data_IF_118894847159
#
_entry.id   IF_118894847159
#
_cell.length_a   1.000
_cell.length_b   1.000
_cell.length_c   1.000
_cell.angle_alpha   90.00
_cell.angle_beta   90.00
_cell.angle_gamma   90.00
#
_symmetry.space_group_name_H-M   'P 1'
#
loop_
_entity.id
_entity.type
_entity.pdbx_description
1 polymer ?
#
# COMPACT_ATOMS: atom_id res chain seq x y z
N UNK A 1 10.83 0.24 -0.63
CA UNK A 1 10.93 -1.01 -2.06
C UNK A 1 11.61 0.93 -2.67
N UNK A 2 11.94 0.51 -3.79
CA UNK A 2 12.77 1.30 -4.86
C UNK A 2 14.07 1.89 -4.92
N UNK A 3 15.06 0.65 -3.87
CA UNK A 3 16.32 0.34 -4.39
C UNK A 3 16.87 -0.72 -4.87
N UNK A 4 17.94 -0.93 -4.58
CA UNK A 4 18.46 -2.39 -5.48
C UNK A 4 18.04 -3.83 -4.82
N UNK A 5 18.63 -4.26 -3.66
CA UNK A 5 18.64 -5.32 -3.07
C UNK A 5 17.53 -5.46 -2.85
N UNK A 6 16.57 -4.95 -2.20
CA UNK A 6 15.20 -5.23 -1.32
C UNK A 6 14.25 -5.33 -2.89
N UNK A 7 14.07 -4.66 -3.42
CA UNK A 7 13.09 -4.52 -4.36
C UNK A 7 13.67 -5.83 -5.47
N UNK A 8 14.84 -6.08 -5.57
CA UNK A 8 14.75 -7.29 -6.48
C UNK A 8 15.20 -8.78 -6.21
N UNK A 9 15.44 -8.89 -4.92
CA UNK A 9 15.46 -10.18 -3.89
C UNK A 9 14.46 -10.30 -3.36
N UNK A 10 13.85 -9.12 -2.75
CA UNK A 10 12.17 -9.67 -1.95
C UNK A 10 11.25 -10.86 -2.68
N UNK A 11 11.11 -10.87 -4.47
CA UNK A 11 10.34 -11.59 -5.02
C UNK A 11 10.92 -12.72 -5.12
N UNK A 12 12.02 -12.96 -4.94
CA UNK A 12 12.90 -14.18 -5.21
C UNK A 12 12.49 -15.14 -4.06
N UNK A 13 12.96 -14.21 -2.70
CA UNK A 13 12.79 -14.59 -1.75
C UNK A 13 11.56 -15.24 -1.03
N UNK A 14 10.33 -14.67 -1.65
CA UNK A 14 8.96 -14.59 -1.56
C UNK A 14 7.97 -15.99 -2.29
N UNK A 15 8.77 -16.25 -3.73
CA UNK A 15 8.45 -16.94 -4.30
C UNK A 15 9.16 -18.21 -4.12
N UNK A 16 10.41 -18.50 -3.37
CA UNK A 16 10.59 -19.95 -3.30
C UNK A 16 10.03 -20.29 -1.42
N UNK A 17 9.79 -18.87 -0.63
CA UNK A 17 8.75 -19.84 0.31
C UNK A 17 7.00 -19.94 -0.15
N UNK A 18 6.83 -19.07 -0.86
CA UNK A 18 5.05 -19.75 -1.70
C UNK A 18 5.63 -21.07 -1.94
N UNK A 19 6.14 -20.73 -3.29
CA UNK A 19 6.42 -22.58 -3.57
C UNK A 19 7.02 -24.08 -2.87
N UNK A 20 7.03 -23.67 -1.33
CA UNK A 20 7.13 -24.41 -0.37
C UNK A 20 6.15 -24.61 -0.04
N UNK A 21 5.04 -23.85 -0.34
CA UNK A 21 4.02 -24.12 0.59
C UNK A 21 3.42 -23.40 1.65
N UNK A 22 4.31 -22.17 2.04
CA UNK A 22 4.74 -21.84 3.05
C UNK A 22 4.11 -19.76 2.81
N UNK A 23 2.71 -19.71 3.98
CA UNK A 23 2.20 -18.71 4.11
C UNK A 23 2.80 -17.40 3.85
N UNK A 24 2.94 -16.80 3.35
CA UNK A 24 3.87 -15.74 2.30
C UNK A 24 3.88 -14.41 2.56
N UNK A 25 3.90 -13.53 3.47
CA UNK A 25 2.88 -12.54 3.78
C UNK A 25 4.48 -10.80 3.47
N UNK A 26 4.54 -10.41 2.43
CA UNK A 26 5.05 -9.40 1.58
C UNK A 26 4.07 -8.04 2.91
N UNK A 27 5.43 -7.11 3.60
CA UNK A 27 5.37 -6.26 4.31
C UNK A 27 6.63 -5.53 3.35
N UNK A 28 5.96 -4.34 2.76
CA UNK A 28 6.38 -3.19 1.50
C UNK A 28 6.19 -1.99 1.83
N UNK A 29 7.35 -0.87 1.87
CA UNK A 29 6.82 0.62 1.34
C UNK A 29 7.51 0.93 0.16
N UNK A 30 6.57 2.02 0.13
CA UNK A 30 6.83 2.85 -1.27
C UNK A 30 8.02 3.62 -0.59
N UNK A 31 8.87 4.61 -1.52
CA UNK A 31 9.73 5.32 -1.50
C UNK A 31 9.02 7.33 -0.90
N UNK A 32 9.59 7.96 0.10
CA UNK A 32 9.00 9.68 0.03
C UNK A 32 9.00 9.86 -1.62
N UNK A 33 8.14 10.87 -1.69
CA UNK A 33 8.06 11.51 -3.20
C UNK A 33 9.17 12.12 -3.10
N UNK A 34 10.08 12.78 -1.89
CA UNK A 34 10.86 14.03 -2.20
C UNK A 34 12.59 12.75 -2.65
N UNK A 35 12.20 11.40 -2.78
CA UNK A 35 13.74 10.59 -2.96
C UNK A 35 13.63 10.48 -4.10
N UNK A 36 12.76 11.02 -5.32
CA UNK A 36 13.03 11.14 -6.47
C UNK A 36 11.79 10.38 -7.32
N UNK A 37 11.62 10.69 -8.86
CA UNK A 37 10.98 9.83 -9.62
C UNK A 37 10.95 8.45 -9.96
N UNK A 38 12.49 8.08 -9.92
CA UNK A 38 13.34 6.71 -10.51
C UNK A 38 13.06 5.45 -9.22
N UNK A 39 13.44 6.41 -8.14
CA UNK A 39 13.09 5.60 -6.88
C UNK A 39 11.41 4.53 -7.04
N UNK A 40 10.41 5.77 -7.34
CA UNK A 40 9.31 5.42 -7.10
C UNK A 40 8.99 4.05 -8.31
N UNK A 41 9.52 4.61 -9.69
CA UNK A 41 9.59 3.34 -10.88
C UNK A 41 9.77 2.11 -10.45
N UNK A 42 11.27 2.18 -10.05
CA UNK A 42 11.78 0.97 -9.43
C UNK A 42 11.19 0.75 -8.20
N UNK A 43 10.33 1.40 -7.36
CA UNK A 43 9.36 0.68 -6.54
C UNK A 43 8.09 0.13 -6.79
N UNK A 44 7.90 0.69 -7.82
CA UNK A 44 6.31 0.26 -8.80
C UNK A 44 6.77 -1.10 -9.72
N UNK A 45 7.57 -1.33 -10.17
CA UNK A 45 8.39 -2.11 -11.01
C UNK A 45 8.28 -3.30 -9.64
N UNK A 46 9.18 -3.66 -8.55
CA UNK A 46 9.43 -4.43 -7.61
C UNK A 46 7.69 -4.81 -7.02
N UNK A 47 6.71 -3.83 -6.62
CA UNK A 47 5.55 -4.55 -5.73
C UNK A 47 5.46 -5.33 -7.05
N UNK A 48 5.20 -4.72 -8.23
CA UNK A 48 4.40 -6.04 -8.98
C UNK A 48 5.05 -7.11 -8.82
N UNK A 49 6.57 -7.27 -9.26
CA UNK A 49 7.25 -8.47 -8.90
C UNK A 49 7.02 -9.27 -7.64
N UNK A 50 6.83 -8.85 -6.34
CA UNK A 50 6.29 -8.81 -5.07
C UNK A 50 5.28 -9.92 -5.62
N UNK A 51 4.09 -8.76 -5.76
CA UNK A 51 2.59 -9.47 -5.77
C UNK A 51 2.86 -10.73 -6.74
N UNK A 52 3.26 -10.88 -7.37
CA UNK A 52 2.81 -11.85 -7.51
C UNK A 52 3.72 -13.59 -7.36
N UNK A 53 4.48 -13.24 -6.29
CA UNK A 53 5.30 -14.39 -5.50
C UNK A 53 4.46 -14.12 -3.84
N UNK A 54 3.67 -13.31 -3.39
CA UNK A 54 3.63 -13.65 -2.06
C UNK A 54 2.04 -13.85 -1.83
N UNK A 55 1.56 -14.32 -0.76
CA UNK A 55 -0.32 -14.20 -0.45
C UNK A 55 -0.45 -13.47 -0.17
N UNK A 56 -0.17 -12.47 0.36
CA UNK A 56 -0.23 -11.25 0.97
C UNK A 56 0.42 -10.04 0.62
N UNK A 57 0.05 -9.08 0.32
CA UNK A 57 1.31 -7.79 0.28
C UNK A 57 0.65 -6.67 1.03
N UNK A 58 1.40 -6.28 2.06
CA UNK A 58 0.78 -4.94 2.57
C UNK A 58 2.08 -4.24 2.19
N UNK A 59 1.26 -2.70 1.84
CA UNK A 59 2.14 -1.84 1.08
C UNK A 59 1.59 -0.52 1.78
N UNK A 60 2.68 -0.10 2.84
CA UNK A 60 3.02 1.25 3.27
C UNK A 60 3.49 2.64 2.18
N UNK A 61 2.46 3.19 2.16
CA UNK A 61 2.95 4.47 1.59
C UNK A 61 3.77 5.52 2.26
N UNK A 62 5.03 5.59 2.21
CA UNK A 62 5.86 6.87 3.18
C UNK A 62 5.73 8.29 3.01
N UNK A 63 4.65 8.52 1.66
CA UNK A 63 4.26 9.93 1.68
C UNK A 63 3.22 10.14 2.73
N UNK A 64 1.87 8.66 3.21
CA UNK A 64 1.00 8.76 4.37
C UNK A 64 2.05 9.45 5.67
N UNK A 65 2.76 8.45 5.49
CA UNK A 65 3.82 8.62 7.02
C UNK A 65 4.00 10.34 7.20
N UNK A 66 3.85 11.33 6.10
CA UNK A 66 4.33 12.71 6.24
C UNK A 66 3.26 13.05 7.31
N UNK A 67 1.95 13.17 7.07
CA UNK A 67 0.52 13.25 7.46
C UNK A 67 0.52 12.66 8.66
N UNK A 68 0.78 12.65 9.51
CA UNK A 68 1.27 11.93 11.09
C UNK A 68 2.14 12.84 11.76
N UNK A 69 3.25 13.37 10.92
CA UNK A 69 4.40 14.31 11.55
C UNK A 69 4.24 15.68 11.58
N UNK A 70 4.52 16.56 12.53
CA UNK A 70 5.03 17.50 12.21
C UNK A 70 6.19 18.31 11.46
N UNK A 71 5.85 19.47 10.83
CA UNK A 71 6.58 19.68 10.03
C UNK A 71 8.49 20.18 10.62
N UNK A 72 8.37 20.44 11.79
CA UNK A 72 9.71 19.94 12.35
C UNK A 72 10.37 19.19 12.21
N UNK A 73 10.17 17.96 12.27
CA UNK A 73 10.58 16.32 12.24
C UNK A 73 11.33 16.39 11.92
N UNK A 74 12.62 15.59 11.85
CA UNK A 74 13.73 15.59 11.11
C UNK A 74 13.65 14.06 9.96
N UNK A 75 14.27 14.06 9.28
CA UNK A 75 14.44 12.82 8.48
C UNK A 75 14.44 11.61 8.79
N UNK A 76 15.34 11.55 9.53
CA UNK A 76 15.64 10.37 10.70
C UNK A 76 14.39 10.04 11.47
N UNK A 77 13.60 10.75 11.95
CA UNK A 77 12.51 10.70 12.96
C UNK A 77 11.17 10.43 11.59
N UNK A 78 11.35 10.97 10.34
CA UNK A 78 10.24 10.22 9.72
C UNK A 78 10.44 8.83 8.97
N UNK A 79 11.85 8.43 9.22
CA UNK A 79 12.27 6.88 8.76
C UNK A 79 11.71 5.76 10.04
N UNK A 80 12.33 6.34 11.07
CA UNK A 80 11.94 5.67 12.50
C UNK A 80 10.34 5.59 12.33
N UNK A 81 9.68 6.48 12.16
CA UNK A 81 7.96 6.22 12.19
C UNK A 81 7.66 4.87 10.56
N UNK A 82 8.46 4.91 9.84
CA UNK A 82 8.07 3.73 8.80
C UNK A 82 8.73 2.48 9.22
N UNK A 83 9.82 2.60 10.20
CA UNK A 83 10.39 1.49 10.78
C UNK A 83 9.22 0.84 11.83
N UNK A 84 8.95 1.59 12.36
CA UNK A 84 7.50 1.52 14.01
C UNK A 84 6.25 0.40 12.90
N UNK A 85 6.03 1.77 12.37
CA UNK A 85 4.50 0.86 11.21
C UNK A 85 4.71 -0.59 10.55
N UNK A 86 6.08 -0.56 10.30
CA UNK A 86 6.44 -1.72 9.55
C UNK A 86 6.56 -3.14 10.95
N UNK A 87 6.90 -2.42 11.60
CA UNK A 87 7.13 -3.63 13.48
C UNK A 87 5.61 -3.66 14.03
N UNK A 88 5.43 -2.93 13.89
CA UNK A 88 3.60 -2.88 14.38
C UNK A 88 2.72 -3.84 13.60
N UNK A 89 3.03 -3.85 12.21
CA UNK A 89 2.69 -4.83 11.11
C UNK A 89 2.75 -5.75 11.27
N UNK A 90 3.92 -6.45 11.28
CA UNK A 90 4.68 -7.72 11.60
C UNK A 90 4.24 -8.35 13.12
N UNK A 91 4.18 -7.49 14.12
CA UNK A 91 4.01 -7.74 15.82
C UNK A 91 2.20 -8.01 15.21
N UNK A 92 1.59 -7.21 15.18
CA UNK A 92 0.06 -7.15 14.67
C UNK A 92 -0.87 -8.46 13.73
N UNK A 93 0.22 -9.19 13.20
CA UNK A 93 0.01 -10.63 12.81
C UNK A 93 0.47 -11.61 13.51
N UNK A 94 1.52 -11.48 13.75
CA UNK A 94 2.74 -12.35 14.99
C UNK A 94 1.79 -12.67 16.05
N UNK A 95 1.42 -11.67 16.95
CA UNK A 95 0.87 -11.70 18.03
C UNK A 95 -0.43 -12.47 18.15
N UNK A 96 -0.92 -12.34 17.31
CA UNK A 96 -2.30 -12.86 17.61
C UNK A 96 -1.73 -14.55 17.39
N UNK A 97 -1.19 -14.93 16.57
CA UNK A 97 -1.09 -16.25 16.28
C UNK A 97 -0.01 -16.86 17.58
N UNK A 98 0.85 -16.20 17.93
CA UNK A 98 2.27 -16.43 18.55
C UNK A 98 1.61 -16.30 20.31
N UNK A 99 1.14 -15.37 20.88
CA UNK A 99 0.84 -15.07 22.17
C UNK A 99 -0.89 -15.76 22.62
N UNK A 100 -0.40 -16.92 23.40
CA UNK A 100 -1.95 -16.83 23.96
C UNK A 100 -2.54 -15.90 24.12
N UNK A 101 -3.69 -15.47 23.86
CA UNK A 101 -4.77 -14.37 23.99
C UNK A 101 -5.72 -15.08 24.76
N UNK A 102 -6.88 -13.81 25.18
CA UNK A 102 -7.47 -14.35 25.75
C UNK A 102 -8.83 -15.46 24.97
N UNK A 103 -9.29 -14.47 23.62
CA UNK A 103 -9.55 -15.32 22.56
C UNK A 103 -8.08 -15.70 21.12
N UNK A 104 -8.11 -16.90 21.75
CA UNK A 104 -6.98 -17.18 20.31
C UNK A 104 -7.52 -17.61 19.10
N UNK A 105 -7.05 -17.06 17.96
CA UNK A 105 -6.90 -17.36 16.77
C UNK A 105 -6.14 -18.23 16.39
N UNK A 106 -6.59 -19.35 15.40
CA UNK A 106 -5.73 -20.32 15.28
C UNK A 106 -4.93 -20.08 13.70
N UNK A 107 -3.66 -20.66 13.38
CA UNK A 107 -2.78 -20.26 12.26
C UNK A 107 -3.89 -20.32 10.75
N UNK A 108 -4.90 -21.70 11.32
CA UNK A 108 -5.82 -21.86 9.67
C UNK A 108 -6.39 -20.65 9.45
N UNK A 109 -7.29 -19.68 10.70
CA UNK A 109 -8.05 -18.98 10.37
C UNK A 109 -7.35 -17.74 9.56
N UNK A 110 -6.29 -17.59 10.33
CA UNK A 110 -5.57 -16.58 9.63
C UNK A 110 -4.96 -16.64 8.03
N UNK A 111 -4.43 -17.93 8.12
CA UNK A 111 -4.06 -18.99 6.53
C UNK A 111 -5.09 -18.40 5.66
N UNK A 112 -6.61 -18.98 5.90
CA UNK A 112 -7.64 -18.91 5.41
C UNK A 112 -7.66 -17.36 4.88
N UNK A 113 -8.10 -16.27 5.22
CA UNK A 113 -7.79 -14.86 4.57
C UNK A 113 -6.81 -14.15 3.94
N UNK A 114 -5.43 -15.03 4.89
CA UNK A 114 -4.49 -14.13 3.91
C UNK A 114 -4.01 -15.21 2.88
N UNK A 115 -4.34 -16.29 2.87
CA UNK A 115 -4.13 -17.05 1.42
C UNK A 115 -4.17 -16.21 0.53
N UNK A 116 -3.49 -15.77 -0.49
CA UNK A 116 -3.68 -15.58 -1.75
C UNK A 116 -4.61 -14.33 -2.32
N UNK A 117 -4.61 -13.77 -1.23
CA UNK A 117 -5.44 -12.35 -0.62
C UNK A 117 -4.97 -11.24 -1.24
N UNK A 118 -3.85 -11.13 -2.07
CA UNK A 118 -3.52 -10.06 -3.18
C UNK A 118 -2.86 -8.54 -2.03
N UNK A 119 -3.88 -7.89 -2.69
CA UNK A 119 -3.40 -6.64 -1.86
C UNK A 119 -4.13 -6.98 -0.39
N UNK A 120 -3.48 -5.83 0.49
CA UNK A 120 -4.16 -5.49 1.79
C UNK A 120 -3.66 -4.27 2.82
N UNK A 121 -4.56 -3.54 3.12
CA UNK A 121 -4.41 -2.45 3.46
C UNK A 121 -3.83 -2.62 5.14
N UNK A 122 -3.27 -1.49 6.09
CA UNK A 122 -3.42 -2.02 7.04
C UNK A 122 -3.26 -0.48 8.12
N UNK A 123 -4.36 -0.60 9.11
CA UNK A 123 -4.60 0.58 9.84
C UNK A 123 -4.06 0.00 11.46
N UNK A 124 -4.12 1.11 12.24
CA UNK A 124 -3.58 1.26 13.23
C UNK A 124 -4.10 2.17 13.99
N UNK A 125 -4.36 2.09 15.64
CA UNK A 125 -4.97 2.68 16.29
C UNK A 125 -4.82 3.09 17.85
N UNK A 126 -4.44 3.67 18.57
CA UNK A 126 -4.07 3.35 19.99
C UNK A 126 -4.84 4.87 20.40
N UNK A 127 -5.11 4.85 21.58
CA UNK A 127 -6.02 5.36 22.53
C UNK A 127 -5.36 4.77 24.50
N UNK A 128 -5.10 5.71 25.33
CA UNK A 128 -5.13 5.95 26.47
C UNK A 128 -5.90 6.91 27.27
N UNK A 129 -7.24 7.45 27.03
CA UNK A 129 -8.24 7.89 27.70
C UNK A 129 -9.46 8.25 27.78
N UNK A 130 -9.97 7.65 28.69
CA UNK A 130 -10.89 7.39 29.39
C UNK A 130 -11.72 5.82 28.92
N UNK A 131 -13.03 5.87 29.72
CA UNK A 131 -14.18 4.55 29.73
C UNK A 131 -14.30 4.09 28.35
N UNK A 132 -13.83 4.70 27.16
CA UNK A 132 -13.68 4.55 26.14
C UNK A 132 -12.90 4.34 24.94
N UNK A 133 -11.64 4.21 25.29
CA UNK A 133 -10.26 3.77 25.10
C UNK A 133 -10.51 2.83 23.85
N UNK A 134 -10.94 1.80 24.07
CA UNK A 134 -11.16 0.55 23.10
C UNK A 134 -11.45 1.10 22.04
N UNK A 135 -12.87 1.85 22.06
CA UNK A 135 -13.86 2.54 21.28
C UNK A 135 -12.95 3.44 20.34
N UNK A 136 -12.38 4.45 21.06
CA UNK A 136 -11.31 5.32 20.42
C UNK A 136 -10.55 4.77 19.77
N UNK A 137 -9.55 4.17 19.98
CA UNK A 137 -8.40 2.76 19.12
C UNK A 137 -9.37 2.69 17.86
N UNK A 138 -10.23 1.89 17.82
CA UNK A 138 -10.90 1.21 16.74
C UNK A 138 -11.10 2.19 15.68
N UNK A 139 -11.69 3.50 16.48
CA UNK A 139 -11.91 4.80 15.47
C UNK A 139 -10.58 5.22 14.81
N UNK A 140 -9.79 5.21 15.52
CA UNK A 140 -8.26 5.93 15.16
C UNK A 140 -7.76 4.83 14.22
N UNK A 141 -7.84 3.47 14.75
CA UNK A 141 -7.49 2.44 13.42
C UNK A 141 -7.98 2.50 12.14
N UNK A 142 -9.52 2.68 12.00
CA UNK A 142 -10.02 2.96 10.75
C UNK A 142 -9.66 4.12 10.22
N UNK A 143 -9.38 5.38 10.89
CA UNK A 143 -9.69 6.57 10.34
C UNK A 143 -7.78 6.32 9.79
N UNK A 144 -7.14 5.55 9.52
CA UNK A 144 -5.55 5.78 9.93
C UNK A 144 -5.03 6.25 8.76
N UNK A 145 -4.26 7.07 8.01
CA UNK A 145 -4.15 7.64 6.91
C UNK A 145 -3.61 6.25 5.89
N UNK A 146 -3.27 4.94 6.51
CA UNK A 146 -2.23 3.72 5.66
C UNK A 146 -3.43 3.16 5.04
N UNK A 147 -5.20 3.46 5.81
CA UNK A 147 -6.10 2.47 5.13
C UNK A 147 -6.86 3.62 3.38
N UNK A 148 -6.13 3.78 2.64
CA UNK A 148 -6.46 4.40 1.81
C UNK A 148 -8.03 4.22 1.31
N UNK A 149 -8.26 3.28 1.08
CA UNK A 149 -9.09 2.38 0.10
C UNK A 149 -10.72 2.26 0.81
N UNK A 150 -10.96 2.51 1.89
CA UNK A 150 -11.57 2.44 3.27
C UNK A 150 -12.14 0.74 2.98
N UNK A 151 -12.88 0.76 4.48
CA UNK A 151 -12.80 -0.72 5.44
C UNK A 151 -13.37 -1.54 4.52
N UNK A 152 -14.69 -0.81 4.07
CA UNK A 152 -15.73 -1.31 3.53
C UNK A 152 -16.22 -2.33 2.83
N UNK A 153 -14.96 -2.62 1.89
CA UNK A 153 -14.88 -3.44 0.67
C UNK A 153 -13.48 -4.22 0.58
N UNK A 154 -13.22 -4.85 2.13
CA UNK A 154 -12.57 -5.59 2.29
C UNK A 154 -12.96 -6.92 2.45
N UNK A 155 -13.25 -8.11 1.61
CA UNK A 155 -13.62 -9.35 1.88
C UNK A 155 -13.47 -10.20 3.41
N UNK A 156 -12.31 -9.62 3.71
CA UNK A 156 -11.38 -10.57 4.90
C UNK A 156 -10.50 -9.27 5.78
N UNK A 157 -10.78 -9.79 6.75
CA UNK A 157 -10.64 -8.34 8.03
C UNK A 157 -9.59 -9.48 9.09
N UNK A 158 -8.59 -9.04 9.32
CA UNK A 158 -7.79 -9.56 10.52
C UNK A 158 -7.67 -8.63 11.29
N UNK A 159 -7.95 -8.48 12.60
CA UNK A 159 -8.22 -7.35 13.60
C UNK A 159 -7.25 -7.96 15.20
N UNK A 160 -6.53 -7.12 15.32
CA UNK A 160 -6.18 -7.64 16.88
C UNK A 160 -6.18 -6.37 17.98
N UNK A 161 -6.62 -6.79 19.29
CA UNK A 161 -6.78 -6.04 20.03
C UNK A 161 -5.56 -6.15 21.28
N UNK A 162 -4.64 -5.02 21.64
CA UNK A 162 -3.46 -5.49 22.61
C UNK A 162 -4.11 -4.53 23.56
N UNK A 163 -4.09 -4.96 24.88
CA UNK A 163 -3.88 -3.90 26.07
C UNK A 163 -3.80 -4.50 27.06
N UNK A 164 -3.19 -3.50 28.39
CA UNK A 164 -3.26 -4.10 29.56
C UNK A 164 -3.92 -5.73 30.40
N UNK A 165 -3.32 -5.32 31.72
CA UNK A 165 -4.41 -6.52 32.23
C UNK A 165 -5.44 -5.96 32.90
N UNK A 166 -5.74 -4.45 32.86
CA UNK A 166 -7.19 -3.95 32.51
C UNK A 166 -8.18 -3.90 31.46
N UNK A 167 -7.54 -4.14 30.84
CA UNK A 167 -8.45 -4.82 29.14
C UNK A 167 -9.75 -5.75 29.54
N UNK A 168 -10.82 -4.85 29.85
CA UNK A 168 -12.18 -5.71 29.92
C UNK A 168 -13.10 -6.01 28.59
N UNK A 169 -13.99 -7.30 28.88
CA UNK A 169 -14.55 -7.61 27.60
C UNK A 169 -15.45 -6.51 27.48
N UNK A 170 -15.91 -5.92 28.11
CA UNK A 170 -17.04 -4.11 27.37
C UNK A 170 -16.03 -3.56 26.99
N UNK A 171 -14.73 -3.61 26.84
CA UNK A 171 -13.79 -2.65 26.23
C UNK A 171 -13.75 -2.98 24.74
N UNK A 172 -13.28 -4.81 24.80
CA UNK A 172 -13.46 -5.44 23.53
C UNK A 172 -14.63 -5.40 23.06
N UNK A 173 -15.59 -5.92 23.22
CA UNK A 173 -16.72 -5.66 22.44
C UNK A 173 -17.09 -4.23 21.97
N UNK A 174 -17.65 -3.31 22.51
CA UNK A 174 -17.20 -1.69 22.06
C UNK A 174 -16.41 -1.68 21.10
N UNK A 175 -14.88 -2.01 20.59
CA UNK A 175 -14.34 -2.25 19.66
C UNK A 175 -14.59 -2.66 18.36
N UNK A 176 -14.95 -3.82 18.95
CA UNK A 176 -15.74 -5.10 17.44
C UNK A 176 -17.36 -3.93 17.52
N UNK A 177 -17.50 -3.81 17.81
CA UNK A 177 -19.30 -3.40 17.31
C UNK A 177 -19.15 -2.09 16.38
N UNK A 178 -17.59 -1.32 16.45
CA UNK A 178 -17.21 0.23 15.44
C UNK A 178 -16.71 -0.85 14.22
N UNK A 179 -16.06 -1.80 14.51
CA UNK A 179 -15.41 -2.28 13.50
C UNK A 179 -16.18 -3.20 12.77
N UNK A 180 -17.61 -4.15 13.17
CA UNK A 180 -18.74 -4.47 12.61
C UNK A 180 -19.54 -3.68 11.92
N UNK A 181 -19.60 -2.36 12.61
CA UNK A 181 -20.90 -1.65 11.82
C UNK A 181 -20.33 -0.81 10.09
N UNK A 182 -18.82 -0.78 9.75
CA UNK A 182 -18.16 -0.24 8.91
C UNK A 182 -17.83 -1.16 7.81
N UNK A 183 -17.60 -2.43 8.38
CA UNK A 183 -17.28 -3.31 7.15
C UNK A 183 -18.68 -3.89 6.08
N UNK A 184 -18.41 -4.44 5.36
CA UNK A 184 -19.25 -5.36 4.46
C UNK A 184 -19.94 -6.78 5.47
N UNK A 185 -21.10 -7.16 5.42
CA UNK A 185 -21.62 -7.86 6.85
C UNK A 185 -21.43 -9.37 6.50
N UNK A 186 -20.72 -9.54 4.74
CA UNK A 186 -20.87 -10.71 4.19
C UNK A 186 -18.94 -10.97 4.12
N UNK A 187 -17.95 -9.90 4.81
CA UNK A 187 -16.86 -10.18 4.94
C UNK A 187 -15.99 -11.01 5.87
N UNK A 188 -15.23 -11.73 5.85
CA UNK A 188 -15.29 -12.78 7.64
C UNK A 188 -14.33 -11.94 7.99
N UNK A 189 -14.53 -12.41 9.36
CA UNK A 189 -13.77 -11.17 10.36
C UNK A 189 -13.35 -12.19 11.42
N UNK A 190 -11.62 -11.85 11.75
CA UNK A 190 -10.69 -12.89 12.58
C UNK A 190 -10.79 -11.61 13.73
N UNK A 191 -10.99 -12.17 15.08
CA UNK A 191 -10.51 -11.27 16.07
C UNK A 191 -9.51 -11.61 16.77
N UNK A 192 -8.26 -11.23 17.45
CA UNK A 192 -7.85 -11.54 18.38
C UNK A 192 -7.23 -10.37 19.53
N UNK A 193 -7.52 -11.20 20.69
CA UNK A 193 -6.85 -10.50 21.95
C UNK A 193 -5.91 -10.61 22.94
N UNK A 194 -5.31 -9.82 22.68
CA UNK A 194 -3.33 -10.11 23.09
C UNK A 194 -3.79 -8.67 24.31
N UNK A 195 -2.85 -9.61 25.70
CA UNK A 195 -2.94 -8.93 27.07
C UNK A 195 -1.11 -8.50 26.75
N UNK A 196 -0.83 -7.63 27.00
CA UNK A 196 0.63 -7.12 27.24
C UNK A 196 0.60 -6.07 28.32
N UNK A 197 1.24 -6.87 29.65
CA UNK A 197 1.16 -5.78 31.05
C UNK A 197 1.94 -4.67 30.92
N UNK A 198 2.80 -4.04 29.98
CA UNK A 198 3.63 -3.04 29.37
C UNK A 198 2.50 -1.97 29.06
N UNK A 199 1.41 -2.73 28.53
CA UNK A 199 0.37 -1.10 27.82
C UNK A 199 -1.21 -1.25 29.08
N UNK A 200 -0.36 -1.06 30.38
CA UNK A 200 -1.21 -1.07 31.14
C UNK A 200 -1.78 0.41 30.84
N UNK A 201 -3.40 0.84 31.23
CA UNK A 201 -3.95 2.05 31.01
C UNK A 201 -3.94 2.28 29.50
N UNK A 202 -3.43 1.50 27.97
CA UNK A 202 -3.34 1.94 27.21
C UNK A 202 -4.16 0.66 26.23
N UNK A 203 -5.15 1.18 24.71
CA UNK A 203 -4.84 0.45 24.24
C UNK A 203 -4.65 0.39 22.72
N UNK A 204 -4.38 -0.55 22.47
CA UNK A 204 -4.18 -0.62 20.79
C UNK A 204 -4.45 -1.31 19.37
N UNK A 205 -5.10 -1.37 18.21
CA UNK A 205 -5.61 -1.89 17.45
C UNK A 205 -5.10 -1.80 16.35
N UNK A 206 -5.10 -3.21 16.11
CA UNK A 206 -4.17 -3.51 14.25
C UNK A 206 -5.46 -3.72 14.29
N UNK A 207 -5.55 -3.11 12.27
CA UNK A 207 -6.41 -3.79 11.67
C UNK A 207 -5.78 -4.09 10.44
N UNK A 208 -5.97 -5.33 9.42
CA UNK A 208 -5.46 -6.02 8.27
C UNK A 208 -6.50 -5.99 7.21
N UNK A 209 -6.76 -5.52 6.39
CA UNK A 209 -7.82 -5.77 5.50
C UNK A 209 -7.41 -6.11 4.28
N UNK A 210 -8.04 -7.10 3.93
CA UNK A 210 -7.34 -8.04 2.84
C UNK A 210 -8.33 -8.42 1.90
N UNK A 211 -8.03 -9.03 0.74
CA UNK A 211 -9.21 -9.39 -0.67
C UNK A 211 -10.01 -8.04 -0.88
N UNK A 212 -9.61 -6.72 -0.89
CA UNK A 212 -10.06 -5.75 -2.42
C UNK A 212 -9.78 -6.18 -3.48
N UNK A 213 -11.17 -6.60 -4.18
CA UNK A 213 -11.21 -7.14 -5.15
C UNK A 213 -10.88 -5.51 -6.47
N UNK A 214 -9.60 -6.30 -7.10
CA UNK A 214 -8.67 -5.37 -8.29
C UNK A 214 -10.08 -4.46 -8.97
N UNK A 215 -10.16 -3.06 -9.10
CA UNK A 215 -10.46 -2.76 -9.99
C UNK A 215 -9.89 -3.44 -11.13
N UNK A 216 -10.44 -3.54 -12.30
CA UNK A 216 -10.16 -4.17 -13.61
C UNK A 216 -9.18 -2.52 -13.60
N UNK A 217 -8.48 -2.29 -13.68
CA UNK A 217 -7.55 -1.14 -14.42
C UNK A 217 -7.03 -1.72 -15.83
N UNK A 218 -8.04 -1.37 -16.67
CA UNK A 218 -8.81 -2.18 -17.70
C UNK A 218 -9.68 -2.35 -18.17
N UNK A 219 -10.68 -1.67 -18.76
CA UNK A 219 -11.28 -1.60 -19.82
C UNK A 219 -11.23 -0.49 -20.78
N UNK A 220 -11.46 1.24 -19.57
CA UNK A 220 -11.90 2.14 -20.02
C UNK A 220 -11.07 2.81 -21.46
N UNK A 221 -9.38 2.18 -21.33
CA UNK A 221 -8.62 3.23 -22.31
C UNK A 221 -8.17 2.27 -23.25
N UNK A 222 -8.52 1.31 -23.55
CA UNK A 222 -8.62 0.17 -24.77
C UNK A 222 -9.08 0.01 -25.54
N UNK A 223 -10.95 0.28 -25.49
CA UNK A 223 -11.99 0.79 -25.96
C UNK A 223 -11.92 1.92 -26.90
N UNK A 224 -11.23 3.50 -25.89
CA UNK A 224 -11.34 4.11 -26.79
C UNK A 224 -10.11 4.71 -27.78
N UNK A 225 -9.07 3.79 -28.11
CA UNK A 225 -7.88 3.95 -28.97
C UNK A 225 -8.95 3.28 -30.27
N UNK A 226 -9.74 1.81 -30.13
CA UNK A 226 -10.35 1.02 -31.24
C UNK A 226 -11.33 1.66 -31.81
N UNK A 227 -12.03 2.96 -31.43
CA UNK A 227 -12.94 3.69 -32.05
C UNK A 227 -12.75 5.05 -32.73
N UNK A 228 -10.99 5.01 -32.51
CA UNK A 228 -10.67 6.05 -33.20
C UNK A 228 -9.91 5.62 -34.67
N UNK A 229 -10.10 4.51 -35.41
CA UNK A 229 -9.74 4.28 -36.46
C UNK A 229 -10.88 3.51 -37.15
N UNK A 230 -12.39 3.62 -36.99
CA UNK A 230 -13.46 3.29 -38.21
C UNK A 230 -14.30 4.88 -38.27
N UNK A 231 -13.62 5.83 -38.10
CA UNK A 231 -14.10 7.31 -38.64
C UNK A 231 -13.26 7.77 -39.35
N UNK A 232 -12.42 7.23 -40.41
CA UNK A 232 -11.95 8.28 -42.00
C UNK A 232 -12.11 7.14 -43.05
N UNK A 233 -13.53 6.78 -43.31
CA UNK A 233 -13.22 6.45 -44.72
C UNK A 233 -14.05 7.41 -45.82
N UNK A 234 -12.52 7.89 -46.39
CA UNK A 234 -12.65 8.93 -47.31
C UNK A 234 -11.47 9.57 -47.89
N UNK A 235 -11.19 8.81 -49.13
CA UNK A 235 -10.63 9.40 -50.60
C UNK A 235 -9.04 9.11 -50.67
N UNK A 236 -8.71 8.54 -51.67
CA UNK A 236 -7.48 8.40 -52.77
C UNK A 236 -6.51 7.69 -52.26
N UNK A 237 -6.43 6.32 -53.63
CA UNK A 237 -4.87 6.06 -53.56
C UNK A 237 -4.46 6.88 -54.44
N UNK A 238 -3.14 6.45 -54.48
CA UNK A 238 -2.18 6.64 -55.25
C UNK A 238 -0.73 6.64 -54.98
N UNK A 239 -0.08 5.53 -55.81
CA UNK A 239 0.81 4.57 -55.59
C UNK A 239 2.28 5.01 -55.24
N UNK A 240 3.20 4.63 -54.36
CA UNK A 240 4.32 4.78 -53.90
C UNK A 240 5.52 4.93 -55.04
N UNK A 241 6.22 6.34 -55.12
CA UNK A 241 7.72 5.91 -56.23
C UNK A 241 8.49 6.85 -55.91
N UNK A 242 9.48 6.18 -55.51
CA UNK A 242 11.36 6.11 -55.49
C UNK A 242 11.60 7.92 -54.92
N UNK A 243 12.34 7.54 -53.82
CA UNK A 243 13.76 8.59 -53.64
C UNK A 243 14.17 9.06 -55.16
N UNK A 244 14.42 10.30 -54.98
CA UNK A 244 15.47 11.38 -55.73
C UNK A 244 16.25 12.46 -54.63
N UNK A 245 17.22 12.99 -55.08
CA UNK A 245 17.49 13.68 -54.71
C UNK A 245 17.68 15.35 -54.48
N UNK A 246 17.61 16.08 -54.16
CA UNK A 246 18.07 17.97 -54.33
C UNK A 246 16.73 18.26 -54.23
N UNK A 247 16.69 19.06 -53.01
CA UNK A 247 15.53 20.17 -52.88
C UNK A 247 15.79 20.97 -51.10
N UNK A 248 15.93 22.19 -50.97
CA UNK A 248 16.30 22.59 -49.77
C UNK A 248 15.51 22.35 -48.80
N UNK A 249 16.02 22.34 -47.40
CA UNK A 249 14.86 21.92 -46.61
C UNK A 249 15.05 23.90 -45.92
N UNK A 250 13.55 24.18 -45.58
CA UNK A 250 13.05 25.40 -45.13
C UNK A 250 13.41 25.29 -43.74
N UNK A 251 14.40 25.94 -42.87
CA UNK A 251 14.52 26.01 -41.44
C UNK A 251 13.05 27.00 -41.25
N UNK A 252 12.44 26.33 -40.11
CA UNK A 252 11.62 27.45 -39.47
C UNK A 252 11.72 28.61 -39.03
N UNK A 253 11.00 29.51 -38.49
CA UNK A 253 11.53 30.84 -38.97
C UNK A 253 12.12 31.11 -37.35
N UNK A 254 11.63 30.46 -35.95
CA UNK A 254 12.42 30.62 -34.84
C UNK A 254 13.26 30.30 -34.76
N UNK A 255 14.27 29.24 -35.39
CA UNK A 255 15.72 28.87 -35.34
C UNK A 255 16.61 30.42 -35.99
N UNK A 256 16.22 31.07 -36.64
CA UNK A 256 16.94 32.14 -37.80
C UNK A 256 17.47 33.11 -36.72
N UNK A 257 17.03 33.35 -35.64
CA UNK A 257 17.42 34.62 -34.87
C UNK A 257 17.64 34.09 -33.45
N UNK A 258 19.23 34.32 -32.76
CA UNK A 258 20.04 35.11 -32.49
C UNK A 258 21.41 34.32 -32.21
N UNK A 259 22.74 34.51 -32.82
CA UNK A 259 24.05 34.30 -32.17
C UNK A 259 24.35 35.69 -32.20
N UNK A 260 24.49 36.62 -31.10
CA UNK A 260 26.15 37.32 -31.20
C UNK A 260 26.39 36.98 -29.63
N UNK A 261 27.16 36.23 -29.38
CA UNK A 261 28.21 36.47 -28.40
C UNK A 261 29.34 37.80 -28.64
N UNK A 262 29.24 38.51 -27.86
CA UNK A 262 30.28 39.77 -27.92
C UNK A 262 31.18 39.70 -26.37
N UNK A 263 31.86 38.38 -26.50
CA UNK A 263 32.88 38.68 -25.12
C UNK A 263 33.96 39.62 -25.94
N UNK A 264 34.68 40.76 -25.29
CA UNK A 264 36.16 40.91 -25.95
C UNK A 264 36.89 40.15 -24.62
N UNK A 265 38.34 39.73 -25.62
CA UNK A 265 39.82 39.93 -24.64
C UNK A 265 40.77 41.04 -25.16
N UNK A 266 41.51 41.78 -24.33
CA UNK A 266 42.95 42.51 -24.35
C UNK A 266 42.60 43.71 -25.43
#
# INVERSE_FOLDING_TARGET
MGGGTGTGAAPVIAGIAKAMGILTVGIATTPFSFEGRRRAVQAQEGLASLRDNVDTLIVIPNDKLLTAVSQSTPVTEAFNLADDILRQGVRGISDIITIPGLVNVDFADVRAIMANAGSSLMGIGTATAGKSRARDAALNAIQSPLLDIGIERATGIVWNITGGTDLTLFEVNAAAEVIYDLVDPTANLIFGAVVDPSLTGQVSITLIATGFKRQEEGEGRAAQMAQADTASTGATRRPSSSFREGGSVEIPEFLKKKGSSRYPRV
#
